data_IF_616919337617
#
_entry.id   IF_616919337617
#
_cell.length_a   1.000
_cell.length_b   1.000
_cell.length_c   1.000
_cell.angle_alpha   90.00
_cell.angle_beta   90.00
_cell.angle_gamma   90.00
#
_symmetry.space_group_name_H-M   'P 1'
#
loop_
_entity.id
_entity.type
_entity.pdbx_description
1 polymer ?
#
# COMPACT_ATOMS: atom_id res chain seq x y z
N UNK A 1 37.95 25.13 -5.35
CA UNK A 1 36.64 25.59 -5.32
C UNK A 1 35.77 26.38 -5.88
N UNK A 2 34.94 26.09 -6.38
CA UNK A 2 33.65 26.57 -6.83
C UNK A 2 32.34 26.82 -6.42
N UNK A 3 31.92 28.20 -6.24
CA UNK A 3 30.72 28.70 -5.40
C UNK A 3 29.12 28.15 -5.81
N UNK A 4 28.38 28.21 -4.57
CA UNK A 4 27.04 27.47 -5.33
C UNK A 4 26.44 29.25 -5.50
N UNK A 5 25.66 29.16 -6.15
CA UNK A 5 24.67 30.18 -6.03
C UNK A 5 22.88 29.93 -5.63
N UNK A 6 22.95 30.55 -4.65
CA UNK A 6 21.54 30.55 -3.79
C UNK A 6 20.17 31.58 -4.56
N UNK A 7 19.21 30.59 -5.10
CA UNK A 7 17.87 31.27 -5.71
C UNK A 7 17.20 31.70 -5.07
N UNK A 8 16.61 32.73 -4.34
CA UNK A 8 15.07 33.23 -4.05
C UNK A 8 14.44 32.92 -4.62
N UNK A 9 13.36 33.27 -3.54
CA UNK A 9 12.04 33.48 -3.48
C UNK A 9 10.83 33.21 -4.48
N UNK A 10 9.73 32.60 -4.45
CA UNK A 10 8.47 32.91 -4.74
C UNK A 10 7.48 33.17 -4.38
N UNK A 11 6.42 34.66 -3.73
CA UNK A 11 5.74 34.52 -2.87
C UNK A 11 5.00 35.00 -4.29
N UNK A 12 3.45 34.84 -4.32
CA UNK A 12 2.69 35.77 -5.24
C UNK A 12 1.26 36.74 -4.40
N UNK A 13 1.12 37.19 -4.67
CA UNK A 13 0.27 38.19 -3.66
C UNK A 13 -1.24 38.27 -4.35
N UNK A 14 -1.84 38.35 -3.16
CA UNK A 14 -3.03 38.70 -3.56
C UNK A 14 -3.91 39.89 -3.20
N UNK A 15 -4.35 40.47 -3.75
CA UNK A 15 -5.14 41.73 -3.49
C UNK A 15 -6.58 41.84 -2.84
N UNK A 16 -7.13 42.62 -2.04
CA UNK A 16 -8.26 43.21 -2.16
C UNK A 16 -9.34 42.45 -1.78
N UNK A 17 -9.96 43.33 -0.43
CA UNK A 17 -11.53 43.20 0.12
C UNK A 17 -12.59 43.87 -0.95
N UNK A 18 -13.34 42.87 -0.63
CA UNK A 18 -14.75 43.47 -0.77
C UNK A 18 -15.93 43.38 0.06
N UNK A 19 -16.20 44.25 0.79
CA UNK A 19 -17.73 44.09 1.66
C UNK A 19 -19.27 44.84 0.73
N UNK A 20 -19.96 43.92 0.21
CA UNK A 20 -21.44 44.65 -0.04
C UNK A 20 -21.98 44.12 0.48
N UNK A 21 -23.12 44.41 1.24
CA UNK A 21 -24.22 43.79 2.01
C UNK A 21 -25.92 43.13 1.10
N UNK A 22 -26.34 42.48 2.05
CA UNK A 22 -27.68 42.53 2.03
C UNK A 22 -28.26 41.43 0.72
N UNK A 23 -28.74 40.32 1.04
CA UNK A 23 -30.07 40.30 -0.13
C UNK A 23 -30.58 39.29 1.09
N UNK A 24 -32.35 39.41 1.45
CA UNK A 24 -32.83 38.95 2.14
C UNK A 24 -34.17 37.72 1.24
N UNK A 25 -34.06 36.90 2.38
CA UNK A 25 -35.77 35.85 2.31
C UNK A 25 -35.80 35.51 0.92
N UNK A 26 -35.59 33.92 0.40
CA UNK A 26 -37.00 33.04 0.13
C UNK A 26 -36.98 31.43 0.80
N UNK A 27 -37.81 31.46 1.54
CA UNK A 27 -38.02 30.10 2.66
C UNK A 27 -38.94 29.41 1.62
N UNK A 28 -38.46 28.17 1.30
CA UNK A 28 -38.87 27.10 0.15
C UNK A 28 -38.13 25.53 0.06
N UNK A 29 -38.76 24.73 1.24
CA UNK A 29 -39.14 23.29 1.13
C UNK A 29 -37.50 22.55 0.21
N UNK A 30 -36.00 22.64 0.34
CA UNK A 30 -35.39 22.09 0.08
C UNK A 30 -34.22 21.14 1.15
N UNK A 31 -34.81 21.25 2.22
CA UNK A 31 -34.14 21.07 3.18
C UNK A 31 -33.49 19.21 3.73
N UNK A 32 -34.14 18.73 2.90
CA UNK A 32 -33.76 16.93 2.78
C UNK A 32 -32.91 16.04 2.06
N UNK A 33 -31.46 16.72 0.84
CA UNK A 33 -31.02 15.95 -0.32
C UNK A 33 -29.89 16.59 -0.17
N UNK A 34 -29.07 17.34 1.15
CA UNK A 34 -28.09 18.14 0.85
C UNK A 34 -26.85 17.68 2.31
N UNK A 35 -27.11 16.62 3.29
CA UNK A 35 -26.56 16.43 3.74
C UNK A 35 -25.70 14.69 3.70
N UNK A 36 -25.00 14.50 2.44
CA UNK A 36 -24.35 13.68 2.34
C UNK A 36 -23.48 14.07 1.54
N UNK A 37 -22.81 14.68 0.84
CA UNK A 37 -21.70 15.00 -0.15
C UNK A 37 -21.06 15.88 0.42
N UNK A 38 -20.51 16.00 1.84
CA UNK A 38 -19.99 17.06 2.73
C UNK A 38 -18.77 16.65 3.47
N UNK A 39 -17.76 15.58 3.12
CA UNK A 39 -16.97 14.56 3.69
C UNK A 39 -15.94 14.15 2.85
N UNK A 40 -15.09 15.11 2.30
CA UNK A 40 -14.07 14.88 1.08
C UNK A 40 -13.08 15.97 1.68
N UNK A 41 -12.11 14.43 2.29
CA UNK A 41 -10.79 14.37 2.40
C UNK A 41 -9.81 15.67 2.52
N UNK A 42 -9.49 15.64 4.15
CA UNK A 42 -8.21 16.02 4.65
C UNK A 42 -7.55 14.96 4.94
N UNK A 43 -7.28 13.94 3.99
CA UNK A 43 -6.09 12.67 4.70
C UNK A 43 -5.27 13.41 3.42
N UNK A 44 -4.10 13.09 3.86
CA UNK A 44 -2.57 13.78 2.83
C UNK A 44 -2.47 12.32 1.88
N UNK A 45 -3.43 12.60 0.63
CA UNK A 45 -3.07 12.34 -0.53
C UNK A 45 -2.09 12.60 -1.41
N UNK A 46 -0.96 11.35 -1.60
CA UNK A 46 0.08 12.05 -2.28
C UNK A 46 0.15 11.49 -3.58
N UNK A 47 -0.92 11.91 -4.55
CA UNK A 47 -0.70 11.35 -5.74
C UNK A 47 0.65 10.93 -6.68
N UNK A 48 0.36 9.53 -6.75
CA UNK A 48 1.49 8.79 -6.90
C UNK A 48 0.39 8.07 -8.53
N UNK A 49 1.51 8.28 -9.43
CA UNK A 49 1.12 8.09 -10.97
C UNK A 49 1.54 6.66 -11.60
N UNK A 50 2.27 5.93 -10.92
CA UNK A 50 2.96 4.42 -11.25
C UNK A 50 3.36 4.60 -12.37
N UNK A 51 4.13 5.34 -12.76
CA UNK A 51 4.88 5.54 -13.54
C UNK A 51 6.50 5.56 -12.96
N UNK A 52 6.76 5.68 -12.04
CA UNK A 52 8.31 5.01 -11.32
C UNK A 52 7.83 4.84 -9.96
N UNK A 53 8.55 3.91 -9.58
CA UNK A 53 8.55 3.00 -7.92
C UNK A 53 8.73 4.27 -7.09
N UNK A 54 7.79 3.90 -5.75
CA UNK A 54 7.46 4.76 -5.01
C UNK A 54 8.04 3.91 -3.49
N UNK A 55 8.63 4.64 -2.51
CA UNK A 55 9.23 4.16 -0.90
C UNK A 55 8.61 5.14 -0.38
N UNK A 56 7.91 4.11 1.03
CA UNK A 56 7.13 4.34 1.93
C UNK A 56 8.51 3.79 3.25
N UNK A 57 8.88 5.07 3.95
CA UNK A 57 9.64 4.33 4.86
C UNK A 57 9.29 5.71 6.29
N UNK A 58 10.66 5.18 7.06
CA UNK A 58 10.65 5.58 8.33
C UNK A 58 9.12 5.35 9.44
N UNK A 59 8.36 6.83 9.40
CA UNK A 59 7.19 6.56 11.06
C UNK A 59 5.75 6.99 9.79
N UNK A 60 6.07 7.15 7.94
CA UNK A 60 4.88 7.46 7.22
C UNK A 60 3.78 6.60 7.37
N UNK A 61 2.65 7.51 7.15
CA UNK A 61 1.36 6.84 6.83
C UNK A 61 1.09 7.03 5.39
N UNK A 62 1.53 6.36 4.58
CA UNK A 62 1.01 6.26 3.35
C UNK A 62 -0.48 5.75 2.49
N UNK A 63 -1.18 6.80 1.88
CA UNK A 63 -2.76 6.18 1.22
C UNK A 63 -2.73 6.01 -0.06
N UNK A 64 -2.26 5.04 -0.93
CA UNK A 64 -2.91 5.11 -2.54
C UNK A 64 -4.03 4.36 -2.71
N UNK A 65 -5.05 5.02 -3.73
CA UNK A 65 -6.31 4.79 -4.00
C UNK A 65 -6.07 4.69 -5.87
N UNK A 66 -6.83 3.73 -5.94
CA UNK A 66 -7.04 3.40 -8.03
C UNK A 66 -6.15 3.68 -8.77
N UNK A 67 -4.52 3.41 -8.27
CA UNK A 67 -3.71 3.41 -8.99
C UNK A 67 -3.08 2.08 -9.94
N UNK A 68 -3.18 2.23 -11.07
CA UNK A 68 -2.62 1.52 -12.07
C UNK A 68 -0.48 1.59 -12.50
N UNK A 69 -0.19 0.42 -12.03
CA UNK A 69 1.60 0.89 -12.05
C UNK A 69 2.01 -0.46 -12.96
N UNK A 70 2.62 -0.82 -13.88
CA UNK A 70 3.45 -1.99 -14.52
C UNK A 70 4.86 -1.20 -14.95
N UNK A 71 5.87 -1.49 -14.00
CA UNK A 71 6.87 -0.87 -14.27
C UNK A 71 7.73 -2.57 -14.49
N UNK A 72 9.01 -2.14 -15.61
CA UNK A 72 9.55 -3.18 -15.86
C UNK A 72 10.82 -3.72 -14.99
N UNK A 73 11.07 -3.10 -13.83
CA UNK A 73 11.76 -3.65 -13.26
C UNK A 73 11.34 -3.10 -11.89
N UNK A 74 11.64 -3.60 -10.71
CA UNK A 74 11.10 -3.88 -9.22
C UNK A 74 11.91 -3.81 -8.35
N UNK A 75 11.88 -3.32 -6.54
CA UNK A 75 10.43 -3.55 -6.32
C UNK A 75 9.46 -2.03 -7.45
N UNK A 76 8.00 -2.27 -7.23
CA UNK A 76 7.13 -1.01 -7.85
C UNK A 76 6.94 -0.32 -6.37
N UNK A 77 6.72 -0.81 -5.30
CA UNK A 77 6.27 -0.78 -4.20
C UNK A 77 7.15 -1.24 -2.89
N UNK A 78 8.29 -0.24 -2.42
CA UNK A 78 8.58 -0.77 -1.35
C UNK A 78 8.07 0.05 -0.07
N UNK A 79 8.09 -0.49 0.99
CA UNK A 79 8.11 0.16 2.32
C UNK A 79 8.62 -0.84 3.28
N UNK A 80 9.29 0.28 3.99
CA UNK A 80 10.44 0.03 5.13
C UNK A 80 10.27 0.90 6.46
N UNK A 81 11.12 0.73 7.44
CA UNK A 81 11.06 0.96 8.88
C UNK A 81 9.90 0.80 9.37
N UNK A 82 9.10 1.88 9.98
CA UNK A 82 7.71 1.56 10.88
C UNK A 82 6.73 2.26 10.02
N UNK A 83 6.87 2.60 8.03
CA UNK A 83 5.77 2.68 7.56
C UNK A 83 4.66 1.69 7.44
N UNK A 84 3.52 2.70 7.51
CA UNK A 84 2.15 2.48 7.36
C UNK A 84 1.64 2.60 6.14
N UNK A 85 1.56 1.57 5.20
CA UNK A 85 0.78 1.47 4.05
C UNK A 85 -0.57 1.43 3.47
N UNK A 86 -1.39 1.52 2.70
CA UNK A 86 -2.98 1.20 2.36
C UNK A 86 -3.03 1.16 1.11
N UNK A 87 -2.67 0.43 -0.04
CA UNK A 87 -3.35 0.73 -1.23
C UNK A 87 -4.96 -0.34 -1.17
N UNK A 88 -6.04 0.40 -1.82
CA UNK A 88 -7.24 0.00 -2.04
C UNK A 88 -7.39 0.31 -3.49
N UNK A 89 -8.01 -0.77 -4.55
CA UNK A 89 -8.50 -0.90 -5.58
C UNK A 89 -7.42 -0.76 -6.12
N UNK A 90 -6.53 -0.98 -5.94
CA UNK A 90 -4.71 -0.74 -7.26
C UNK A 90 -4.47 -2.07 -8.07
N UNK A 91 -3.51 -2.27 -9.20
CA UNK A 91 -3.81 -2.80 -9.77
C UNK A 91 -2.03 -2.26 -10.12
N UNK A 92 -1.26 -3.72 -9.75
CA UNK A 92 0.64 -3.66 -9.22
C UNK A 92 0.97 -4.36 -10.40
N UNK A 93 1.88 -4.28 -11.07
CA UNK A 93 2.37 -5.33 -11.69
C UNK A 93 3.90 -4.97 -11.96
N UNK A 94 4.91 -5.76 -11.77
CA UNK A 94 6.48 -5.41 -12.25
C UNK A 94 6.95 -7.10 -11.74
N UNK A 95 8.21 -7.29 -11.86
CA UNK A 95 9.47 -7.77 -11.40
C UNK A 95 9.12 -9.05 -9.73
N UNK A 96 9.47 -7.87 -9.26
CA UNK A 96 8.80 -7.45 -7.90
C UNK A 96 7.66 -6.48 -7.24
N UNK A 97 6.68 -6.83 -7.21
CA UNK A 97 5.10 -5.63 -7.16
C UNK A 97 5.54 -4.95 -6.02
N UNK A 98 5.38 -5.95 -4.52
CA UNK A 98 5.47 -5.08 -3.49
C UNK A 98 6.91 -5.77 -2.48
N UNK A 99 7.56 -4.55 -1.95
CA UNK A 99 8.66 -5.14 -1.20
C UNK A 99 8.31 -4.69 0.26
N UNK A 100 8.31 -5.36 1.16
CA UNK A 100 8.10 -4.65 2.82
C UNK A 100 9.46 -5.38 3.61
N UNK A 101 9.87 -4.59 4.72
CA UNK A 101 11.22 -4.94 5.30
C UNK A 101 10.60 -4.23 6.89
N UNK A 102 11.94 -4.62 7.43
CA UNK A 102 12.15 -4.02 8.70
C UNK A 102 10.53 -3.67 9.67
N UNK A 103 9.41 -3.32 10.40
CA UNK A 103 8.65 -3.12 11.11
C UNK A 103 7.46 -2.47 10.18
N UNK A 104 7.75 -2.33 8.86
CA UNK A 104 6.78 -2.28 7.47
C UNK A 104 5.05 -2.76 7.74
N UNK A 105 3.34 -2.07 7.88
CA UNK A 105 2.90 -2.66 8.26
C UNK A 105 2.00 -2.11 6.58
N UNK A 106 1.48 -3.13 5.71
CA UNK A 106 0.96 -2.99 4.06
C UNK A 106 -0.53 -3.39 4.80
N UNK A 107 -1.63 -2.98 4.19
CA UNK A 107 -3.09 -3.19 4.11
C UNK A 107 -3.52 -3.20 2.35
N UNK A 108 -3.78 -4.25 1.78
CA UNK A 108 -4.20 -4.33 0.23
C UNK A 108 -5.68 -4.69 0.59
N UNK A 109 -6.40 -3.74 -0.31
CA UNK A 109 -8.00 -4.05 -0.21
C UNK A 109 -8.11 -4.22 -1.84
N UNK A 110 -9.13 -4.73 -1.82
CA UNK A 110 -9.66 -4.63 -3.41
C UNK A 110 -8.51 -4.73 -4.39
N UNK A 111 -7.24 -4.93 -4.28
CA UNK A 111 -5.84 -4.92 -5.00
C UNK A 111 -5.78 -6.30 -5.56
N UNK A 112 -5.42 -5.66 -6.84
CA UNK A 112 -4.38 -7.22 -8.09
C UNK A 112 -2.99 -7.00 -7.92
N UNK A 113 -2.23 -7.77 -7.38
CA UNK A 113 -0.61 -7.85 -7.25
C UNK A 113 -0.24 -8.94 -7.93
N UNK A 114 0.69 -8.35 -9.07
CA UNK A 114 1.00 -10.06 -9.80
C UNK A 114 2.59 -9.45 -10.11
N UNK A 115 3.67 -10.44 -10.04
CA UNK A 115 5.08 -10.37 -10.10
C UNK A 115 5.81 -11.43 -10.76
N UNK A 116 6.87 -11.48 -11.14
CA UNK A 116 7.79 -12.56 -10.64
C UNK A 116 7.53 -13.37 -9.45
N UNK A 117 7.77 -12.19 -8.17
CA UNK A 117 7.41 -12.66 -6.98
C UNK A 117 7.10 -11.30 -6.50
N UNK A 118 5.23 -11.78 -6.19
CA UNK A 118 4.45 -10.74 -6.45
C UNK A 118 4.15 -9.41 -4.94
N UNK A 119 4.91 -10.20 -3.85
CA UNK A 119 5.35 -9.80 -2.40
C UNK A 119 6.34 -10.90 -1.75
N UNK A 120 7.09 -9.55 -1.37
CA UNK A 120 8.51 -10.29 -0.86
C UNK A 120 8.40 -9.28 0.98
N UNK A 121 8.42 -10.25 1.96
CA UNK A 121 8.60 -9.67 3.00
C UNK A 121 10.14 -10.04 3.92
N UNK A 122 10.29 -9.58 4.67
CA UNK A 122 11.32 -9.39 5.59
C UNK A 122 11.21 -8.91 7.22
N UNK A 123 12.36 -9.34 8.13
CA UNK A 123 12.28 -8.66 9.39
C UNK A 123 11.09 -8.84 10.12
N UNK A 124 10.32 -8.02 10.55
CA UNK A 124 9.05 -8.01 11.68
C UNK A 124 7.98 -7.38 10.56
N UNK A 125 8.29 -7.13 9.05
CA UNK A 125 7.23 -7.06 8.31
C UNK A 125 5.78 -7.43 8.35
N UNK A 126 4.68 -6.74 8.71
CA UNK A 126 3.75 -7.02 8.16
C UNK A 126 2.26 -7.18 7.09
N UNK A 127 1.90 -7.59 5.96
CA UNK A 127 0.76 -7.49 5.08
C UNK A 127 -0.43 -8.44 5.65
N UNK A 128 -1.37 -7.04 5.17
CA UNK A 128 -2.84 -7.81 5.51
C UNK A 128 -3.28 -7.58 4.09
N UNK A 129 -4.22 -8.62 3.65
CA UNK A 129 -5.09 -8.98 2.22
C UNK A 129 -6.48 -9.15 2.62
N UNK A 130 -6.67 -7.66 1.87
CA UNK A 130 -8.44 -7.98 1.91
C UNK A 130 -9.20 -8.29 0.68
N UNK A 131 -10.24 -8.80 0.46
CA UNK A 131 -10.50 -9.06 -1.05
C UNK A 131 -9.32 -8.80 -1.63
N UNK A 132 -8.00 -8.95 -2.12
CA UNK A 132 -6.86 -8.59 -3.01
C UNK A 132 -6.69 -10.04 -3.57
N UNK A 133 -5.95 -9.70 -5.00
CA UNK A 133 -5.87 -11.14 -5.63
C UNK A 133 -4.19 -11.06 -6.02
N UNK A 134 -3.42 -12.15 -5.32
CA UNK A 134 -1.96 -11.91 -5.07
C UNK A 134 -1.18 -12.98 -6.10
N UNK A 135 -0.87 -12.80 -7.33
CA UNK A 135 -0.94 -13.73 -8.36
C UNK A 135 1.21 -13.73 -8.75
N UNK A 136 1.47 -14.71 -9.09
CA UNK A 136 3.18 -14.43 -9.91
C UNK A 136 3.37 -16.15 -10.29
N UNK A 137 4.72 -15.78 -10.50
CA UNK A 137 5.30 -17.00 -10.05
C UNK A 137 5.70 -17.75 -9.06
N UNK A 138 6.16 -16.61 -8.11
CA UNK A 138 6.18 -17.05 -6.48
C UNK A 138 5.02 -15.51 -6.24
N UNK A 139 4.05 -16.02 -5.84
CA UNK A 139 2.79 -14.72 -5.00
C UNK A 139 3.39 -14.58 -3.98
N UNK A 140 4.23 -15.45 -2.92
CA UNK A 140 4.50 -14.51 -1.44
C UNK A 140 5.78 -15.37 -1.36
N UNK A 141 6.76 -14.65 -1.56
CA UNK A 141 7.91 -14.69 -0.12
C UNK A 141 7.83 -14.00 1.43
N UNK A 142 8.21 -14.90 2.33
CA UNK A 142 7.81 -14.05 3.50
C UNK A 142 8.90 -14.96 4.32
N UNK A 143 9.69 -14.35 4.70
CA UNK A 143 11.07 -14.39 5.86
C UNK A 143 11.64 -13.53 7.34
N UNK A 144 11.88 -13.79 8.34
CA UNK A 144 12.56 -13.59 9.61
C UNK A 144 11.25 -13.59 10.36
N UNK A 145 10.41 -12.82 11.11
CA UNK A 145 9.56 -12.83 11.80
C UNK A 145 8.26 -12.11 11.22
N UNK A 146 8.24 -12.02 9.56
CA UNK A 146 7.24 -10.84 8.90
C UNK A 146 6.05 -12.04 8.69
N UNK A 147 4.52 -11.25 8.41
CA UNK A 147 3.73 -12.07 8.59
C UNK A 147 2.40 -11.76 7.80
N UNK A 148 2.12 -12.35 6.81
CA UNK A 148 0.97 -12.40 6.28
C UNK A 148 -0.22 -12.62 7.00
N UNK A 149 -1.50 -11.68 6.50
CA UNK A 149 -2.71 -12.36 7.26
C UNK A 149 -3.56 -12.21 5.91
N UNK A 150 -4.42 -13.05 5.64
CA UNK A 150 -5.24 -13.29 4.58
C UNK A 150 -5.99 -13.40 4.89
N UNK A 151 -7.49 -12.74 4.75
CA UNK A 151 -8.51 -12.19 5.25
C UNK A 151 -9.80 -12.47 4.60
N UNK A 152 -9.58 -12.16 3.22
CA UNK A 152 -10.15 -12.80 1.93
C UNK A 152 -9.04 -11.90 0.89
N UNK A 153 -9.92 -12.86 -0.22
CA UNK A 153 -9.48 -12.90 -1.70
C UNK A 153 -8.62 -13.93 -2.14
N UNK A 154 -7.42 -14.29 -2.61
CA UNK A 154 -6.71 -15.26 -3.03
C UNK A 154 -5.32 -14.88 -3.22
N UNK A 155 -4.21 -16.14 -3.34
CA UNK A 155 -3.05 -16.34 -3.46
C UNK A 155 -2.58 -17.28 -4.15
N UNK A 156 -2.33 -17.07 -5.73
CA UNK A 156 -2.13 -18.31 -6.97
C UNK A 156 -0.66 -18.17 -7.21
N UNK A 157 0.07 -18.83 -7.06
CA UNK A 157 1.17 -19.12 -7.24
C UNK A 157 2.03 -20.18 -8.01
N UNK A 158 2.06 -19.92 -9.30
CA UNK A 158 2.56 -20.54 -10.52
C UNK A 158 3.62 -22.14 -10.34
N UNK A 159 4.68 -21.42 -9.67
CA UNK A 159 5.24 -22.67 -9.03
C UNK A 159 5.64 -22.91 -7.53
N UNK A 160 5.05 -21.69 -6.59
CA UNK A 160 5.11 -21.33 -5.26
C UNK A 160 3.90 -20.58 -4.88
N UNK A 161 3.15 -20.89 -4.44
CA UNK A 161 2.41 -19.72 -3.64
C UNK A 161 2.51 -19.04 -2.05
N UNK A 162 2.96 -19.95 -1.55
CA UNK A 162 3.42 -18.83 -0.50
C UNK A 162 4.66 -20.15 0.08
N UNK A 163 5.72 -19.07 0.36
CA UNK A 163 7.43 -19.31 1.09
C UNK A 163 7.64 -18.69 2.08
N UNK A 164 7.76 -19.51 2.84
CA UNK A 164 7.23 -19.03 4.28
C UNK A 164 9.34 -19.79 4.90
N UNK A 165 9.94 -18.64 5.14
CA UNK A 165 11.10 -18.72 5.53
C UNK A 165 11.63 -18.50 7.27
N UNK A 166 12.54 -18.88 7.88
CA UNK A 166 12.61 -18.47 9.02
C UNK A 166 11.52 -18.88 9.99
N UNK A 167 11.13 -17.26 10.59
CA UNK A 167 10.03 -17.51 11.63
C UNK A 167 8.56 -17.22 11.13
N UNK A 168 8.72 -17.35 9.65
CA UNK A 168 7.53 -16.73 8.87
C UNK A 168 6.21 -16.85 9.09
N UNK A 169 5.22 -16.54 9.36
CA UNK A 169 3.89 -16.74 9.12
C UNK A 169 2.58 -16.52 8.24
N UNK A 170 1.80 -17.58 8.10
CA UNK A 170 0.64 -16.98 7.13
C UNK A 170 -0.26 -17.26 8.23
N UNK A 171 -1.23 -16.19 8.64
CA UNK A 171 -2.29 -16.43 9.09
C UNK A 171 -3.11 -16.21 8.48
N UNK A 172 -3.87 -17.99 7.70
CA UNK A 172 -5.39 -17.68 7.13
C UNK A 172 -6.51 -17.76 7.79
N UNK A 173 -7.68 -16.50 7.65
CA UNK A 173 -8.98 -16.48 8.09
C UNK A 173 -10.02 -16.35 7.30
N UNK A 174 -9.71 -16.21 6.37
CA UNK A 174 -10.88 -16.54 5.08
C UNK A 174 -10.02 -16.42 3.39
N UNK A 175 -10.62 -16.28 2.59
CA UNK A 175 -10.23 -16.19 1.30
C UNK A 175 -9.38 -17.75 0.80
N UNK A 176 -8.72 -18.13 -0.59
CA UNK A 176 -8.02 -18.94 -1.19
C UNK A 176 -6.58 -18.87 -1.00
N UNK A 177 -5.74 -19.73 -1.26
CA UNK A 177 -4.28 -20.54 -1.09
C UNK A 177 -4.53 -20.95 -2.32
N UNK A 178 -4.02 -21.41 -3.39
CA UNK A 178 -4.19 -22.13 -4.92
C UNK A 178 -2.76 -21.99 -5.02
N UNK A 179 -2.40 -23.50 -4.88
CA UNK A 179 -0.73 -24.10 -4.83
C UNK A 179 -0.44 -24.48 -4.05
N UNK A 180 1.23 -24.52 -4.50
CA UNK A 180 2.16 -25.17 -3.43
C UNK A 180 2.42 -23.97 -2.16
N UNK A 181 2.56 -24.36 -1.22
CA UNK A 181 3.01 -23.73 -0.17
C UNK A 181 4.10 -24.48 0.71
N UNK A 182 5.53 -23.65 0.66
CA UNK A 182 6.44 -24.06 1.15
C UNK A 182 6.58 -23.69 2.41
N UNK A 183 6.86 -24.17 3.68
CA UNK A 183 7.42 -24.24 5.15
C UNK A 183 9.04 -24.19 4.99
N UNK A 184 9.24 -23.34 6.01
CA UNK A 184 11.33 -23.76 5.97
C UNK A 184 10.56 -25.11 7.08
N UNK A 185 11.55 -26.03 6.47
CA UNK A 185 11.46 -27.23 7.55
C UNK A 185 12.50 -27.24 8.60
N UNK A 186 12.19 -26.58 9.81
CA UNK A 186 13.03 -26.83 11.08
C UNK A 186 11.83 -27.49 12.06
N UNK A 187 12.90 -28.88 12.32
CA UNK A 187 12.43 -29.62 13.55
C UNK A 187 13.38 -28.78 14.54
N UNK A 188 12.84 -27.98 15.03
CA UNK A 188 13.30 -27.51 16.92
C UNK A 188 12.92 -28.64 17.59
N UNK A 189 13.84 -29.73 17.84
CA UNK A 189 14.08 -30.32 18.58
C UNK A 189 14.91 -29.29 19.61
N UNK A 190 13.94 -29.00 20.80
CA UNK A 190 14.02 -28.47 21.96
C UNK A 190 15.03 -29.69 22.90
N UNK A 191 15.58 -29.61 22.56
CA UNK A 191 17.05 -30.13 23.83
C UNK A 191 17.16 -29.23 24.88
N UNK A 192 16.51 -29.27 26.26
CA UNK A 192 16.42 -29.44 27.35
C UNK A 192 17.99 -30.24 28.06
#
# INVERSE_FOLDING_TARGET
MPASPSTTANTPPYPLRLRLLAGALTVGWGALLLWWFGALHALGWIPWDGEAPIVCDGRTHLKLSDVRAALPAGPVIEARGHCRLTLEDCDIRGPTAVALSDNAHVVLRGCEVTGDTALTLSGDAEVTLEDAEVSGAVAVVAADRSVVRLRSGRISGARISVDLLGDAILVHQGGDVLGRVRTADSPRAYHD
#
